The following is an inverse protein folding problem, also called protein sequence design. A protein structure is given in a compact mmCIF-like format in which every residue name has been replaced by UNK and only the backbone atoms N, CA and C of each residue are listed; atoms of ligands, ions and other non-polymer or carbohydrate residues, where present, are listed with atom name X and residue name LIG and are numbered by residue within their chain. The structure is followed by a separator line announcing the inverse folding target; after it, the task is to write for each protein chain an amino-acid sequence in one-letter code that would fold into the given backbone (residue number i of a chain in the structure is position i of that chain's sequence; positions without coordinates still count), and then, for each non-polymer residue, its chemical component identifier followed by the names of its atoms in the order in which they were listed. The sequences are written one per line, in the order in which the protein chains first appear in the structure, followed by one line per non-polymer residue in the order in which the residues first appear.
data_IF_284921853521
#
_entry.id   IF_284921853521
#
_cell.length_a   1.000
_cell.length_b   1.000
_cell.length_c   1.000
_cell.angle_alpha   90.00
_cell.angle_beta   90.00
_cell.angle_gamma   90.00
#
_symmetry.space_group_name_H-M   'P 1'
#
loop_
_entity.id
_entity.type
_entity.pdbx_description
1 polymer ?
#
# COMPACT_ATOMS: atom_id res chain seq x y z
N UNK A 1 14.46 5.08 -27.18
CA UNK A 1 13.00 4.54 -27.49
C UNK A 1 11.99 4.95 -26.53
N UNK A 2 10.81 5.56 -26.72
CA UNK A 2 9.87 5.95 -25.89
C UNK A 2 8.91 4.31 -25.54
N UNK A 3 8.80 3.54 -24.98
CA UNK A 3 7.99 2.05 -25.14
C UNK A 3 6.08 2.74 -24.89
N UNK A 4 6.15 2.69 -25.52
CA UNK A 4 4.46 2.91 -25.36
C UNK A 4 3.78 2.51 -24.24
N UNK A 5 3.03 3.14 -23.86
CA UNK A 5 2.50 3.10 -21.93
C UNK A 5 1.83 1.10 -22.60
N UNK A 6 1.92 0.76 -21.55
CA UNK A 6 1.23 -0.99 -21.59
C UNK A 6 -0.17 -0.46 -21.74
N UNK A 7 -0.81 -1.47 -22.72
CA UNK A 7 -2.30 -1.49 -22.85
C UNK A 7 -3.55 -1.63 -21.88
N UNK A 8 -3.01 -2.41 -21.74
CA UNK A 8 -3.88 -3.82 -20.09
C UNK A 8 -4.10 -2.53 -19.45
N UNK A 9 -2.98 -1.75 -18.88
CA UNK A 9 -2.80 -0.86 -17.64
C UNK A 9 -3.72 0.05 -17.89
N UNK A 10 -3.71 0.68 -19.56
CA UNK A 10 -4.41 2.12 -19.11
C UNK A 10 -5.69 1.76 -19.54
N UNK A 11 -5.98 0.54 -19.98
CA UNK A 11 -7.61 -0.15 -20.07
C UNK A 11 -7.99 -0.17 -18.55
N UNK A 12 -7.32 -1.17 -18.12
CA UNK A 12 -7.97 -1.48 -16.30
C UNK A 12 -7.82 0.04 -15.51
N UNK A 13 -6.55 1.27 -15.90
CA UNK A 13 -6.99 2.58 -15.08
C UNK A 13 -8.26 3.32 -15.93
N UNK A 14 -8.59 3.38 -16.88
CA UNK A 14 -9.73 3.57 -17.62
C UNK A 14 -10.97 3.19 -16.59
N UNK A 15 -11.26 1.99 -16.69
CA UNK A 15 -12.37 1.11 -16.39
C UNK A 15 -12.66 1.52 -14.76
N UNK A 16 -11.74 1.47 -13.72
CA UNK A 16 -11.25 2.03 -12.10
C UNK A 16 -11.75 3.25 -12.23
N UNK A 17 -11.70 4.57 -13.10
CA UNK A 17 -12.01 5.67 -13.03
C UNK A 17 -13.14 5.69 -12.44
N UNK A 18 -13.27 6.20 -11.15
CA UNK A 18 -14.21 6.86 -10.29
C UNK A 18 -15.34 5.85 -9.76
N UNK A 19 -14.70 4.63 -9.91
CA UNK A 19 -14.97 2.81 -9.31
C UNK A 19 -15.39 3.31 -7.82
N UNK A 20 -14.29 3.93 -6.94
CA UNK A 20 -14.44 4.09 -6.00
C UNK A 20 -15.24 4.84 -4.94
N UNK A 21 -15.88 6.02 -5.21
CA UNK A 21 -16.98 7.11 -5.11
C UNK A 21 -18.50 6.14 -5.08
N UNK A 22 -19.53 6.75 -4.30
CA UNK A 22 -20.84 6.65 -3.65
C UNK A 22 -21.96 6.08 -4.98
N UNK A 23 -21.65 6.98 -5.75
CA UNK A 23 -22.30 7.13 -7.36
C UNK A 23 -21.27 6.06 -8.32
N UNK A 24 -22.38 5.07 -8.45
CA UNK A 24 -21.92 4.01 -9.64
C UNK A 24 -21.65 4.56 -10.76
N UNK A 25 -20.01 4.31 -11.13
CA UNK A 25 -19.93 5.13 -12.66
C UNK A 25 -21.17 4.56 -14.00
N UNK A 26 -20.99 5.01 -14.96
CA UNK A 26 -21.36 4.82 -15.80
C UNK A 26 -21.07 3.32 -16.35
N UNK A 27 -22.09 2.22 -17.16
CA UNK A 27 -21.74 0.43 -17.30
C UNK A 27 -20.36 0.81 -18.58
N UNK A 28 -20.14 -0.08 -18.53
CA UNK A 28 -19.07 -0.41 -19.91
C UNK A 28 -18.48 -1.96 -20.24
N UNK A 29 -18.26 -2.40 -21.08
CA UNK A 29 -18.01 -3.38 -21.44
C UNK A 29 -16.58 -3.53 -21.13
N UNK A 30 -16.61 -4.93 -19.51
CA UNK A 30 -15.03 -5.48 -19.10
C UNK A 30 -14.52 -6.95 -19.94
N UNK A 31 -13.69 -7.17 -20.49
CA UNK A 31 -13.16 -7.71 -20.62
C UNK A 31 -12.90 -8.87 -19.83
N UNK A 32 -12.85 -10.34 -19.76
CA UNK A 32 -12.39 -11.74 -19.14
C UNK A 32 -11.06 -11.52 -18.76
N UNK A 33 -10.10 -10.74 -19.56
CA UNK A 33 -8.91 -10.52 -19.26
C UNK A 33 -8.54 -9.46 -18.23
N UNK A 34 -9.66 -7.92 -18.16
CA UNK A 34 -9.57 -7.57 -17.36
C UNK A 34 -9.90 -8.26 -16.09
N UNK A 35 -11.00 -8.64 -16.31
CA UNK A 35 -11.26 -9.46 -15.18
C UNK A 35 -10.45 -10.49 -14.20
N UNK A 36 -9.99 -10.88 -14.42
CA UNK A 36 -8.81 -11.98 -14.15
C UNK A 36 -7.53 -11.01 -13.69
N UNK A 37 -7.28 -10.25 -14.18
CA UNK A 37 -6.18 -8.92 -13.89
C UNK A 37 -6.17 -8.48 -12.54
N UNK A 38 -8.03 -7.70 -12.46
CA UNK A 38 -8.36 -7.20 -11.43
C UNK A 38 -8.63 -7.94 -10.19
N UNK A 39 -9.14 -9.44 -10.41
CA UNK A 39 -8.78 -10.25 -9.55
C UNK A 39 -7.68 -10.53 -8.09
N UNK A 40 -6.57 -11.35 -9.16
CA UNK A 40 -5.28 -10.89 -8.63
C UNK A 40 -4.86 -9.43 -8.50
N UNK A 41 -5.19 -8.61 -8.57
CA UNK A 41 -4.82 -7.00 -8.21
C UNK A 41 -6.08 -6.62 -7.05
N UNK A 42 -6.69 -7.34 -6.72
CA UNK A 42 -7.63 -7.04 -5.40
C UNK A 42 -8.78 -5.52 -5.79
N UNK A 43 -8.64 -5.54 -7.39
CA UNK A 43 -9.77 -4.44 -7.63
C UNK A 43 -11.12 -5.09 -8.21
N UNK A 44 -11.53 -6.26 -8.20
CA UNK A 44 -12.38 -7.38 -8.68
C UNK A 44 -13.84 -6.58 -8.42
N UNK A 45 -13.91 -5.85 -7.28
CA UNK A 45 -15.18 -5.24 -6.75
C UNK A 45 -15.35 -4.03 -7.24
N UNK A 46 -14.54 -3.41 -7.59
CA UNK A 46 -14.57 -2.01 -8.15
C UNK A 46 -14.58 -2.24 -9.62
N UNK A 47 -13.84 -2.75 -10.34
CA UNK A 47 -14.61 -3.34 -12.04
C UNK A 47 -15.64 -3.69 -12.17
N UNK A 48 -16.13 -4.52 -11.37
CA UNK A 48 -18.02 -5.30 -10.80
C UNK A 48 -18.94 -4.33 -11.09
N UNK A 49 -18.53 -3.10 -10.71
CA UNK A 49 -19.99 -1.77 -10.88
C UNK A 49 -19.85 -1.31 -12.06
N UNK A 50 -18.69 -1.34 -13.03
CA UNK A 50 -19.15 -1.10 -14.61
C UNK A 50 -20.07 -2.36 -15.12
N UNK A 51 -20.28 -3.17 -14.59
CA UNK A 51 -21.12 -4.71 -15.10
C UNK A 51 -22.29 -4.63 -14.77
N UNK A 52 -23.12 -5.32 -15.50
CA UNK A 52 -24.69 -5.29 -15.50
C UNK A 52 -24.76 -5.87 -13.59
N UNK A 53 -25.93 -5.78 -13.19
CA UNK A 53 -26.34 -5.73 -12.04
C UNK A 53 -26.11 -7.25 -11.06
N UNK A 54 -25.62 -8.44 -11.72
CA UNK A 54 -26.11 -9.92 -11.62
C UNK A 54 -24.56 -10.21 -10.07
N UNK A 55 -23.80 -9.43 -9.41
CA UNK A 55 -23.31 -9.12 -8.87
C UNK A 55 -23.38 -9.40 -7.18
N UNK A 56 -24.93 -8.89 -6.89
CA UNK A 56 -25.10 -8.67 -5.71
C UNK A 56 -24.39 -9.70 -4.41
N UNK A 57 -24.60 -10.68 -4.85
CA UNK A 57 -23.99 -11.82 -3.72
C UNK A 57 -22.73 -11.41 -3.38
N UNK A 58 -21.77 -11.07 -3.97
CA UNK A 58 -20.21 -11.32 -3.70
C UNK A 58 -20.63 -10.14 -3.00
N UNK A 59 -21.07 -8.67 -3.33
CA UNK A 59 -21.30 -7.62 -2.30
C UNK A 59 -21.62 -7.94 -1.06
N UNK A 60 -22.86 -8.47 -1.11
CA UNK A 60 -22.85 -8.64 0.66
C UNK A 60 -22.18 -9.54 1.22
N UNK A 61 -21.58 -10.26 0.68
CA UNK A 61 -20.68 -11.43 1.52
C UNK A 61 -19.67 -10.55 2.22
N UNK A 62 -19.08 -9.39 1.09
CA UNK A 62 -17.82 -8.52 1.53
C UNK A 62 -17.97 -7.43 2.89
N UNK A 63 -19.82 -7.09 2.45
CA UNK A 63 -20.55 -6.33 3.33
C UNK A 63 -20.33 -7.16 4.82
N UNK A 64 -20.54 -8.08 5.24
CA UNK A 64 -20.71 -9.10 6.44
C UNK A 64 -19.21 -8.92 6.68
N UNK A 65 -18.41 -9.71 6.15
CA UNK A 65 -17.45 -9.83 6.45
C UNK A 65 -16.10 -8.35 7.05
N UNK A 66 -16.83 -7.66 6.07
CA UNK A 66 -16.52 -6.23 6.90
C UNK A 66 -16.89 -5.94 7.98
N UNK A 67 -18.39 -6.07 8.21
CA UNK A 67 -18.83 -5.71 9.98
C UNK A 67 -18.18 -6.53 11.04
N UNK A 68 -18.28 -7.92 10.33
CA UNK A 68 -17.15 -8.67 11.26
C UNK A 68 -16.27 -8.35 12.26
N UNK A 69 -15.20 -8.03 11.26
CA UNK A 69 -13.67 -7.36 11.23
C UNK A 69 -14.13 -6.13 11.92
N UNK A 70 -14.92 -5.11 11.30
CA UNK A 70 -14.96 -3.95 12.56
C UNK A 70 -15.14 -4.15 13.69
N UNK A 71 -16.48 -5.26 13.98
CA UNK A 71 -16.89 -5.80 15.43
C UNK A 71 -15.26 -6.29 16.05
N UNK A 72 -14.81 -6.95 15.65
CA UNK A 72 -12.96 -7.72 16.40
C UNK A 72 -12.23 -6.68 16.40
N UNK A 73 -11.88 -5.77 15.52
CA UNK A 73 -11.33 -4.16 15.51
C UNK A 73 -11.83 -3.13 16.67
N UNK A 74 -12.97 -3.29 17.26
CA UNK A 74 -13.32 -2.61 18.10
C UNK A 74 -13.07 -3.18 19.47
N UNK A 75 -13.41 -4.94 19.57
CA UNK A 75 -13.01 -5.32 20.58
C UNK A 75 -11.39 -4.88 20.77
N UNK A 76 -10.49 -5.24 19.87
CA UNK A 76 -9.28 -5.28 20.15
C UNK A 76 -8.58 -3.51 20.70
N UNK A 77 -9.45 -2.51 20.24
CA UNK A 77 -9.21 -1.56 20.52
C UNK A 77 -9.89 -1.00 21.96
N UNK A 78 -11.03 -1.89 21.89
CA UNK A 78 -11.40 -1.61 23.86
C UNK A 78 -10.27 -2.25 24.93
N UNK A 79 -9.49 -3.80 24.33
CA UNK A 79 -8.82 -4.36 24.95
C UNK A 79 -7.69 -3.48 25.25
N UNK A 80 -7.16 -2.81 23.95
CA UNK A 80 -5.48 -1.73 24.16
C UNK A 80 -5.45 -0.79 24.96
N UNK A 81 -6.98 0.05 25.00
CA UNK A 81 -7.06 0.86 25.77
C UNK A 81 -7.14 0.83 27.39
N UNK A 82 -8.41 -0.31 27.58
CA UNK A 82 -8.30 -1.13 28.73
C UNK A 82 -6.49 -1.04 29.66
N UNK A 83 -5.69 -1.45 28.70
CA UNK A 83 -4.38 -1.25 29.03
C UNK A 83 -3.50 -0.20 29.11
N UNK A 84 -3.78 0.98 28.72
CA UNK A 84 -3.30 1.95 28.01
C UNK A 84 -1.96 1.94 27.28
N UNK A 85 -2.36 1.18 25.81
CA UNK A 85 -1.47 1.22 24.90
C UNK A 85 -2.07 1.93 24.21
N UNK A 86 -1.43 3.39 23.38
CA UNK A 86 -1.88 3.85 22.32
C UNK A 86 -1.20 3.43 21.17
N UNK A 87 -2.21 2.98 19.77
CA UNK A 87 -2.16 2.40 18.82
C UNK A 87 -3.14 3.33 17.90
N UNK A 88 -2.42 3.21 16.58
CA UNK A 88 -3.66 3.95 15.36
C UNK A 88 -3.45 2.78 14.32
N UNK A 89 -4.60 1.87 13.73
CA UNK A 89 -4.67 1.72 12.14
C UNK A 89 -4.54 2.49 10.97
N UNK A 90 -3.97 1.27 9.93
CA UNK A 90 -3.46 2.27 8.98
C UNK A 90 -3.81 1.66 7.79
N UNK A 91 -3.49 1.85 6.36
CA UNK A 91 -4.19 1.14 5.49
C UNK A 91 -5.56 0.10 5.29
N UNK A 92 -5.48 -0.74 4.83
CA UNK A 92 -6.10 -1.99 5.29
C UNK A 92 -7.80 -1.49 5.83
N UNK A 93 -8.31 -2.01 6.37
CA UNK A 93 -9.62 -1.43 7.60
C UNK A 93 -10.10 -0.10 7.41
N UNK A 94 -8.96 0.91 7.75
CA UNK A 94 -8.98 2.33 7.67
C UNK A 94 -8.89 2.73 6.23
N UNK A 95 -8.68 2.47 5.32
CA UNK A 95 -9.22 2.79 3.91
C UNK A 95 -10.26 2.30 3.72
N UNK A 96 -11.08 1.08 4.03
CA UNK A 96 -11.88 0.25 3.12
C UNK A 96 -13.18 1.49 3.65
N UNK A 97 -13.31 1.92 5.15
CA UNK A 97 -14.34 3.03 5.35
C UNK A 97 -14.52 3.96 4.38
N UNK A 98 -13.48 4.40 3.37
CA UNK A 98 -13.47 5.71 2.58
C UNK A 98 -14.24 5.37 1.28
N UNK A 99 -14.32 3.78 1.22
CA UNK A 99 -14.92 3.07 -0.18
C UNK A 99 -16.32 3.19 0.19
N UNK A 100 -17.46 2.47 -0.86
CA UNK A 100 -18.76 2.24 -0.63
C UNK A 100 -18.48 0.74 0.32
N UNK A 101 -19.14 0.39 0.92
CA UNK A 101 -19.38 -0.98 1.85
C UNK A 101 -18.98 -2.12 0.67
N UNK A 102 -18.29 -2.90 1.02
CA UNK A 102 -17.99 -4.44 0.33
C UNK A 102 -17.03 -3.84 -0.92
N UNK A 103 -16.53 -2.60 -1.28
CA UNK A 103 -15.75 -2.36 -2.86
C UNK A 103 -14.17 -2.63 -2.17
N UNK A 104 -13.47 -2.37 -1.26
CA UNK A 104 -12.49 -2.83 -0.98
C UNK A 104 -11.82 -3.93 0.14
N UNK A 105 -11.53 -5.06 -0.15
CA UNK A 105 -11.33 -5.49 0.41
C UNK A 105 -10.42 -5.59 1.79
N UNK A 106 -10.36 -6.47 2.75
CA UNK A 106 -9.71 -6.06 3.54
C UNK A 106 -8.82 -7.07 3.98
N UNK A 107 -7.01 -7.38 4.21
CA UNK A 107 -6.37 -8.64 4.91
C UNK A 107 -6.71 -8.00 6.42
N UNK A 108 -5.26 -8.33 6.76
CA UNK A 108 -4.80 -8.21 8.36
C UNK A 108 -5.30 -6.57 8.65
N UNK A 109 -5.09 -6.36 9.75
CA UNK A 109 -5.13 -5.04 10.57
C UNK A 109 -3.97 -4.66 10.65
N UNK A 110 -3.14 -3.66 10.16
CA UNK A 110 -1.82 -2.91 10.05
C UNK A 110 -2.32 -1.64 11.17
N UNK A 111 -1.38 -2.27 12.60
CA UNK A 111 -1.51 -1.39 13.79
C UNK A 111 -0.29 -1.17 14.05
N UNK A 112 -0.05 0.61 14.08
CA UNK A 112 1.27 1.14 14.86
C UNK A 112 1.02 1.01 16.37
N UNK A 113 2.20 1.14 16.74
CA UNK A 113 2.13 1.01 18.45
C UNK A 113 3.64 1.17 18.82
N UNK A 114 3.51 2.16 20.05
CA UNK A 114 4.90 2.28 20.84
C UNK A 114 5.73 1.36 20.76
N UNK A 115 6.95 1.79 20.77
CA UNK A 115 8.20 0.75 20.88
C UNK A 115 8.27 -0.26 21.97
N UNK A 116 7.79 0.56 23.00
CA UNK A 116 8.14 0.26 24.73
C UNK A 116 7.12 -0.63 24.74
N UNK A 117 5.56 -0.55 24.15
CA UNK A 117 4.30 -1.24 24.04
C UNK A 117 4.53 -2.41 23.44
N UNK A 118 5.39 -2.80 22.42
CA UNK A 118 5.08 -3.44 21.59
C UNK A 118 4.98 -5.10 22.21
N UNK A 119 5.31 -5.91 22.87
CA UNK A 119 5.57 -6.80 23.59
C UNK A 119 4.52 -6.73 23.95
N UNK A 120 3.91 -5.69 25.23
CA UNK A 120 2.70 -5.70 26.09
C UNK A 120 1.36 -5.68 24.84
N UNK A 121 1.91 -5.18 23.76
CA UNK A 121 0.58 -5.27 23.23
C UNK A 121 0.32 -6.39 22.35
N UNK A 122 1.06 -6.76 21.91
CA UNK A 122 1.23 -8.99 21.96
C UNK A 122 0.60 -9.46 22.61
N UNK A 123 1.27 -9.35 23.65
CA UNK A 123 0.36 -10.30 24.73
C UNK A 123 -1.38 -9.88 25.15
N UNK A 124 -1.64 -8.87 24.77
CA UNK A 124 -3.06 -7.95 25.01
C UNK A 124 -3.76 -8.68 23.73
N UNK A 125 -3.29 -8.54 22.51
CA UNK A 125 -3.64 -9.07 21.03
C UNK A 125 -4.15 -10.75 21.74
N UNK A 126 -2.84 -11.52 22.15
CA UNK A 126 -3.32 -12.75 22.63
C UNK A 126 -4.02 -13.37 23.53
N UNK A 127 -4.22 -12.51 24.28
CA UNK A 127 -5.43 -13.04 25.29
C UNK A 127 -6.63 -12.92 24.92
N UNK A 128 -6.75 -11.86 23.54
CA UNK A 128 -8.36 -11.82 23.05
C UNK A 128 -8.77 -13.50 22.43
N UNK A 129 -10.11 -13.57 23.13
CA UNK A 129 -10.45 -15.12 22.53
C UNK A 129 -10.34 -14.99 20.81
N UNK A 130 -10.17 -16.18 20.64
CA UNK A 130 -10.04 -16.53 18.92
C UNK A 130 -10.91 -16.40 18.36
N UNK A 131 -12.01 -16.25 18.29
CA UNK A 131 -13.46 -16.17 17.71
C UNK A 131 -13.38 -13.92 17.31
N UNK A 132 -13.01 -13.50 18.57
CA UNK A 132 -12.45 -11.47 18.29
C UNK A 132 -11.66 -11.68 17.87
N UNK A 133 -10.40 -12.34 17.91
CA UNK A 133 -8.88 -11.75 17.63
C UNK A 133 -9.10 -11.11 16.05
N UNK A 134 -8.40 -10.24 15.52
CA UNK A 134 -8.46 -10.01 13.83
C UNK A 134 -6.93 -10.39 13.63
N UNK A 135 -6.84 -10.80 12.51
CA UNK A 135 -4.86 -11.08 12.04
C UNK A 135 -4.58 -9.53 12.61
N UNK A 136 -3.07 -9.43 13.10
CA UNK A 136 -2.58 -8.19 13.56
C UNK A 136 -1.00 -8.28 12.97
N UNK A 137 -0.90 -7.55 12.05
CA UNK A 137 0.40 -6.58 11.93
C UNK A 137 0.77 -5.61 12.65
N UNK A 138 1.15 -6.19 13.95
CA UNK A 138 1.92 -4.83 14.78
C UNK A 138 3.32 -4.40 14.29
N UNK A 139 3.34 -3.36 14.03
CA UNK A 139 4.51 -1.86 13.84
C UNK A 139 4.57 -1.26 14.49
N UNK A 140 5.80 -1.43 15.40
CA UNK A 140 6.52 -0.48 16.00
C UNK A 140 7.67 0.62 15.48
N UNK A 141 7.67 0.13 14.35
CA UNK A 141 8.31 1.00 13.60
C UNK A 141 7.82 1.38 12.30
N UNK A 142 7.48 2.76 11.98
CA UNK A 142 7.16 3.27 10.63
C UNK A 142 7.98 3.82 9.57
N UNK A 143 9.48 3.55 10.19
CA UNK A 143 10.50 4.27 9.08
C UNK A 143 10.77 3.60 7.93
N UNK A 144 10.26 2.83 7.62
CA UNK A 144 10.34 2.18 6.01
C UNK A 144 9.54 3.58 4.92
N UNK A 145 8.68 3.53 5.83
CA UNK A 145 7.52 4.33 5.17
C UNK A 145 7.56 5.78 5.46
N UNK A 146 7.78 6.15 6.64
CA UNK A 146 7.33 8.01 7.02
C UNK A 146 9.21 7.45 8.02
N UNK A 147 10.39 7.73 7.47
CA UNK A 147 11.56 7.62 8.19
C UNK A 147 11.40 9.02 8.63
N UNK A 148 11.08 10.17 8.30
CA UNK A 148 11.19 11.67 8.69
C UNK A 148 10.22 11.79 9.59
N UNK A 149 9.62 11.23 10.46
CA UNK A 149 8.30 10.81 11.49
C UNK A 149 8.81 9.94 12.70
N UNK A 150 8.58 10.72 13.85
CA UNK A 150 8.54 9.95 15.08
C UNK A 150 7.44 9.11 14.83
N UNK A 151 7.37 7.73 16.11
CA UNK A 151 6.06 6.80 16.08
C UNK A 151 5.27 7.59 17.06
N UNK A 152 5.91 8.51 17.99
CA UNK A 152 5.23 9.54 18.85
C UNK A 152 4.60 10.49 18.19
N UNK A 153 5.00 11.01 17.43
CA UNK A 153 4.11 12.28 16.79
C UNK A 153 3.40 11.95 15.80
N UNK A 154 3.26 10.50 15.34
CA UNK A 154 2.13 9.57 14.17
C UNK A 154 1.35 9.70 15.70
N UNK A 155 1.22 9.07 16.57
CA UNK A 155 0.24 8.52 17.68
C UNK A 155 -0.65 10.09 18.56
N UNK A 156 0.04 10.98 18.36
CA UNK A 156 -0.76 12.21 18.92
C UNK A 156 -1.34 12.69 17.80
N UNK A 157 -1.06 12.76 16.80
CA UNK A 157 -2.05 13.34 15.82
C UNK A 157 -2.76 12.12 15.22
N UNK A 158 -3.23 10.93 15.59
CA UNK A 158 -4.12 10.24 14.90
C UNK A 158 -5.77 10.52 15.24
N UNK A 159 -6.83 10.30 13.89
CA UNK A 159 -7.84 10.89 14.42
C UNK A 159 -8.72 9.39 15.16
N UNK A 160 -9.91 10.15 15.61
CA UNK A 160 -11.05 8.54 16.62
C UNK A 160 -12.20 8.55 14.97
N UNK A 161 -12.33 7.95 15.39
CA UNK A 161 -13.63 7.42 13.97
C UNK A 161 -14.54 6.45 14.91
N UNK A 162 -15.95 7.20 15.30
CA UNK A 162 -17.09 6.54 16.00
C UNK A 162 -17.24 4.96 15.22
N UNK A 163 -17.79 4.03 15.59
CA UNK A 163 -17.87 3.24 15.27
C UNK A 163 -19.17 2.09 15.86
N UNK A 164 -20.44 1.67 15.31
CA UNK A 164 -20.92 0.81 16.63
C UNK A 164 -19.90 -0.32 17.31
N UNK A 165 -19.13 -0.55 17.30
CA UNK A 165 -18.37 -1.20 17.96
C UNK A 165 -17.60 -0.59 18.87
N UNK A 166 -17.24 0.75 19.05
CA UNK A 166 -16.53 1.66 19.82
C UNK A 166 -15.44 2.20 19.22
N UNK A 167 -14.53 3.71 19.31
CA UNK A 167 -14.07 4.31 19.13
C UNK A 167 -12.86 3.93 18.43
N UNK A 168 -12.77 3.90 16.84
CA UNK A 168 -10.76 3.38 16.27
C UNK A 168 -10.35 4.24 15.92
N UNK A 169 -8.97 4.39 16.75
CA UNK A 169 -8.14 5.40 15.93
C UNK A 169 -7.48 5.04 14.58
N UNK A 170 -7.31 6.06 14.22
CA UNK A 170 -6.43 5.75 12.37
C UNK A 170 -5.31 6.96 12.32
N UNK A 171 -4.32 6.71 11.77
CA UNK A 171 -3.27 7.70 11.36
C UNK A 171 -3.98 9.42 10.64
N UNK A 172 -3.68 10.37 11.01
CA UNK A 172 -3.80 11.35 10.68
C UNK A 172 -3.69 11.57 9.56
N UNK A 173 -4.77 12.36 8.68
CA UNK A 173 -5.12 12.19 6.86
C UNK A 173 -3.82 12.68 6.49
N UNK A 174 -2.56 13.44 6.95
CA UNK A 174 -1.53 14.11 6.07
C UNK A 174 -0.75 12.57 5.80
N UNK A 175 -0.16 11.84 7.62
CA UNK A 175 0.66 10.75 7.78
C UNK A 175 0.27 9.83 6.99
N UNK A 176 -1.26 9.59 6.63
CA UNK A 176 -1.93 8.30 6.33
C UNK A 176 -1.41 8.37 4.63
N UNK A 177 -1.81 9.66 4.10
CA UNK A 177 -1.93 10.08 2.32
C UNK A 177 -0.27 9.56 2.32
N UNK A 178 0.58 10.24 3.22
CA UNK A 178 1.83 10.01 2.99
C UNK A 178 2.48 8.76 3.32
N UNK A 179 1.66 7.78 3.98
CA UNK A 179 2.27 6.45 3.86
C UNK A 179 1.91 5.69 3.22
N UNK A 180 0.61 5.89 2.30
CA UNK A 180 0.05 4.64 1.32
C UNK A 180 0.66 5.55 -0.20
N UNK A 181 1.26 6.44 -0.39
CA UNK A 181 2.33 6.89 -1.25
C UNK A 181 3.17 6.69 -1.61
N UNK A 182 3.85 5.97 -0.21
CA UNK A 182 5.33 6.03 -0.19
C UNK A 182 5.40 4.03 0.04
N UNK A 183 4.34 3.95 0.59
CA UNK A 183 4.21 2.09 0.66
C UNK A 183 4.09 1.35 -0.99
N UNK A 184 3.02 2.09 -1.72
CA UNK A 184 2.95 1.29 -3.19
C UNK A 184 4.28 1.50 -3.60
N UNK A 185 4.96 2.60 -3.91
CA UNK A 185 6.37 2.94 -4.67
C UNK A 185 7.37 1.88 -4.20
N UNK A 186 7.63 1.44 -2.22
CA UNK A 186 8.22 0.59 -1.63
C UNK A 186 8.08 -1.09 -2.67
N UNK A 187 6.85 -1.10 -2.43
CA UNK A 187 6.80 -2.48 -3.39
C UNK A 187 6.34 -2.40 -5.03
N UNK A 188 6.82 -1.30 -5.48
CA UNK A 188 6.98 -1.21 -6.89
C UNK A 188 5.77 -0.71 -7.76
N UNK A 189 4.66 -0.52 -7.07
CA UNK A 189 3.54 0.05 -7.07
C UNK A 189 2.59 -1.17 -8.14
N UNK A 190 2.94 -2.33 -8.08
CA UNK A 190 2.33 -3.69 -8.82
C UNK A 190 0.81 -3.80 -8.27
N UNK A 191 -0.08 -3.24 -7.78
CA UNK A 191 -1.17 -3.45 -7.22
C UNK A 191 -2.08 -2.34 -7.54
N UNK A 192 -2.77 -2.48 -8.29
CA UNK A 192 -3.96 -1.20 -8.60
C UNK A 192 -4.77 -0.43 -7.89
N UNK A 193 -5.01 -1.57 -6.71
CA UNK A 193 -5.78 -1.25 -5.41
C UNK A 193 -5.06 -0.11 -4.55
N UNK A 194 -3.96 -0.11 -4.82
CA UNK A 194 -3.20 1.08 -3.83
C UNK A 194 -3.29 2.35 -4.23
N UNK A 195 -3.28 2.59 -5.88
CA UNK A 195 -3.40 4.10 -6.50
C UNK A 195 -5.20 4.11 -6.17
N UNK A 196 -5.52 3.21 -5.60
CA UNK A 196 -7.08 3.41 -5.72
C UNK A 196 -7.44 3.93 -4.59
N UNK A 197 -6.81 3.25 -3.49
CA UNK A 197 -6.59 3.97 -2.02
C UNK A 197 -5.87 5.86 -1.91
N UNK A 198 -4.76 5.95 -2.42
CA UNK A 198 -4.56 7.41 -2.78
C UNK A 198 -5.90 7.76 -3.32
N UNK A 199 -6.57 7.68 -4.26
CA UNK A 199 -7.52 8.02 -4.81
C UNK A 199 -8.78 8.55 -3.95
N UNK A 200 -9.20 7.38 -3.21
CA UNK A 200 -10.27 8.07 -2.18
C UNK A 200 -9.72 8.67 -1.20
N UNK A 201 -8.42 8.58 -0.35
CA UNK A 201 -8.14 9.49 0.91
C UNK A 201 -8.16 10.94 -0.09
N UNK A 202 -7.44 11.27 -1.42
CA UNK A 202 -7.51 12.48 -2.04
C UNK A 202 -9.28 12.81 -1.78
N UNK A 203 -10.18 12.21 -2.50
CA UNK A 203 -11.81 12.54 -2.00
C UNK A 203 -12.43 12.94 -0.68
N UNK A 204 -11.25 12.26 0.40
CA UNK A 204 -12.02 12.07 1.71
C UNK A 204 -10.70 13.04 2.73
N UNK A 205 -10.29 14.03 2.41
CA UNK A 205 -9.08 14.96 2.77
C UNK A 205 -10.52 15.67 3.71
N UNK A 206 -9.90 16.07 4.84
CA UNK A 206 -10.74 16.64 5.82
C UNK A 206 -10.83 18.94 5.21
N UNK A 207 -10.88 19.64 5.60
CA UNK A 207 -10.74 20.65 5.47
C UNK A 207 -9.71 21.71 5.65
N UNK A 208 -8.61 20.95 6.94
CA UNK A 208 -7.97 21.37 7.83
C UNK A 208 -6.67 20.70 6.97
N UNK A 209 -7.02 20.11 6.40
CA UNK A 209 -5.88 18.96 5.76
C UNK A 209 -4.20 20.09 5.08
N UNK A 210 -3.22 19.79 6.28
CA UNK A 210 -2.01 20.49 5.22
C UNK A 210 -1.56 19.94 4.33
N UNK A 211 -0.92 20.72 2.80
CA UNK A 211 0.26 19.78 2.36
C UNK A 211 1.32 20.01 2.50
N UNK A 212 1.79 21.14 3.62
CA UNK A 212 3.33 21.60 3.66
C UNK A 212 3.15 20.33 5.15
N UNK A 213 2.46 19.87 5.95
CA UNK A 213 2.61 19.19 6.94
C UNK A 213 2.54 17.68 6.25
N UNK A 214 1.84 17.13 5.29
CA UNK A 214 2.20 15.51 4.32
C UNK A 214 3.29 16.11 3.95
N UNK A 215 3.81 16.78 3.23
CA UNK A 215 5.27 16.78 2.38
C UNK A 215 6.42 17.28 3.19
N UNK A 216 6.51 17.27 4.74
CA UNK A 216 7.65 17.61 5.74
C UNK A 216 8.61 16.94 5.22
N UNK A 217 9.79 17.18 5.76
CA UNK A 217 10.61 16.14 5.60
C UNK A 217 11.63 16.75 4.27
N UNK A 218 11.75 14.99 3.50
CA UNK A 218 12.70 14.85 2.42
C UNK A 218 12.11 15.25 1.09
N UNK A 219 12.40 16.10 0.38
CA UNK A 219 11.98 16.43 -0.85
C UNK A 219 11.72 15.12 -1.64
N UNK A 220 12.69 14.27 -1.52
CA UNK A 220 12.27 13.13 -2.72
C UNK A 220 11.40 12.22 -2.61
N UNK A 221 11.17 12.53 -1.06
CA UNK A 221 10.17 11.67 -0.56
C UNK A 221 8.27 12.47 -1.11
N UNK A 222 8.93 13.74 -1.06
CA UNK A 222 7.58 14.81 -1.07
C UNK A 222 7.03 14.33 -2.33
N UNK A 223 8.62 14.86 -3.42
CA UNK A 223 8.56 14.59 -5.04
C UNK A 223 7.68 13.48 -5.58
N UNK A 224 8.00 12.25 -5.04
CA UNK A 224 7.54 10.74 -4.69
C UNK A 224 5.52 10.59 -4.22
N UNK A 225 5.54 11.52 -3.49
CA UNK A 225 4.20 11.64 -2.86
C UNK A 225 3.14 12.42 -3.69
N UNK A 226 3.59 13.40 -4.27
CA UNK A 226 3.29 14.40 -5.27
C UNK A 226 2.96 12.95 -6.79
N UNK A 227 3.79 12.70 -7.22
CA UNK A 227 3.67 11.45 -8.46
C UNK A 227 2.62 10.61 -8.00
N UNK A 228 2.35 10.11 -7.19
CA UNK A 228 1.87 9.63 -6.79
C UNK A 228 0.13 9.84 -6.84
N UNK A 229 0.09 11.36 -6.16
CA UNK A 229 -1.56 11.88 -6.51
C UNK A 229 -1.61 12.21 -8.00
N UNK A 230 -0.72 12.86 -8.56
CA UNK A 230 -0.61 13.29 -9.51
C UNK A 230 -1.40 11.99 -10.25
N UNK A 231 -0.68 11.23 -10.46
CA UNK A 231 -0.94 10.16 -11.30
C UNK A 231 -2.77 9.13 -10.34
N UNK A 232 -2.85 9.37 -9.72
CA UNK A 232 -4.09 9.06 -9.17
C UNK A 232 -5.32 9.92 -9.83
N UNK A 233 -4.86 11.38 -9.79
CA UNK A 233 -5.99 12.22 -10.52
C UNK A 233 -5.57 11.84 -11.87
N UNK A 234 -5.15 11.99 -12.51
CA UNK A 234 -5.00 11.03 -13.83
C UNK A 234 -5.55 10.18 -14.61
N UNK A 235 -5.00 9.27 -14.31
CA UNK A 235 -6.09 7.77 -14.16
C UNK A 235 -6.93 7.71 -14.11
N UNK A 236 -7.52 8.03 -12.41
CA UNK A 236 -8.37 7.55 -12.05
C UNK A 236 -9.37 8.58 -11.72
N UNK A 237 -9.35 9.68 -12.26
CA UNK A 237 -9.73 10.75 -12.25
C UNK A 237 -10.03 11.25 -10.54
N UNK A 238 -9.40 11.05 -9.64
CA UNK A 238 -9.45 11.54 -7.93
C UNK A 238 -8.94 12.97 -8.39
N UNK A 239 -10.55 14.00 -7.51
CA UNK A 239 -10.96 15.15 -6.87
C UNK A 239 -10.21 15.63 -5.55
N UNK A 240 -9.31 16.37 -5.12
CA UNK A 240 -8.87 16.18 -4.13
C UNK A 240 -10.18 17.08 -3.68
N UNK A 241 -10.48 17.52 -2.56
CA UNK A 241 -11.38 18.06 -2.00
C UNK A 241 -10.05 19.42 -1.40
N UNK A 242 -8.73 19.12 -1.24
CA UNK A 242 -7.87 20.34 -0.91
C UNK A 242 -6.94 20.33 -2.02
N UNK A 243 -6.86 21.32 -3.07
CA UNK A 243 -5.97 21.41 -4.08
C UNK A 243 -4.47 21.17 -3.56
N UNK A 244 -4.02 20.17 -4.48
CA UNK A 244 -2.79 19.75 -4.06
C UNK A 244 -1.45 20.46 -4.74
N UNK A 245 -0.23 20.67 -4.35
CA UNK A 245 0.70 22.14 -5.02
C UNK A 245 1.03 21.34 -6.36
N UNK A 246 1.48 21.99 -7.39
CA UNK A 246 1.86 21.85 -8.81
C UNK A 246 2.65 20.76 -9.16
N UNK A 247 1.65 19.95 -9.75
CA UNK A 247 2.36 17.75 -10.13
C UNK A 247 2.95 18.24 -11.36
N UNK A 248 3.96 17.73 -10.81
CA UNK A 248 5.15 16.87 -11.83
C UNK A 248 4.80 14.96 -12.24
N UNK A 249 4.52 14.27 -12.76
CA UNK A 249 4.13 13.13 -13.16
C UNK A 249 5.37 12.63 -14.12
N UNK A 250 6.35 12.21 -14.43
CA UNK A 250 6.80 12.01 -15.40
C UNK A 250 6.68 10.69 -16.29
N UNK A 251 7.04 10.81 -17.40
CA UNK A 251 6.63 9.88 -18.29
C UNK A 251 7.12 8.16 -17.84
N UNK A 252 8.60 8.16 -17.62
CA UNK A 252 9.08 7.17 -17.15
C UNK A 252 8.22 6.44 -15.41
N UNK A 253 7.73 7.06 -14.92
CA UNK A 253 7.08 7.05 -13.55
C UNK A 253 6.07 6.21 -14.11
N UNK A 254 4.85 7.33 -14.95
CA UNK A 254 3.99 6.80 -15.14
C UNK A 254 3.94 5.10 -16.17
N UNK A 255 5.44 5.08 -16.46
CA UNK A 255 5.41 4.21 -17.66
C UNK A 255 5.99 2.46 -17.06
N UNK A 256 6.22 3.00 -16.06
CA UNK A 256 7.05 1.91 -14.28
C UNK A 256 5.91 1.44 -14.05
N UNK A 257 4.35 2.28 -13.62
CA UNK A 257 3.60 2.25 -13.01
C UNK A 257 3.00 0.87 -13.86
N UNK A 258 2.11 1.35 -14.80
CA UNK A 258 2.10 0.43 -15.71
C UNK A 258 2.51 -1.01 -16.25
N UNK A 259 4.07 -0.47 -16.54
CA UNK A 259 4.88 -2.12 -16.15
C UNK A 259 4.71 -2.94 -15.44
N UNK A 260 4.09 -2.85 -13.78
CA UNK A 260 4.18 -2.78 -12.79
C UNK A 260 2.32 -3.68 -12.95
N UNK A 261 1.67 -3.06 -13.07
CA UNK A 261 0.75 -3.48 -13.40
C UNK A 261 0.01 -4.46 -14.41
N UNK A 262 1.19 -4.89 -15.69
CA UNK A 262 0.72 -5.74 -16.15
C UNK A 262 1.70 -6.96 -15.89
N UNK A 263 3.09 -6.58 -14.65
CA UNK A 263 3.52 -7.64 -14.84
C UNK A 263 3.05 -8.66 -13.25
N UNK A 264 1.91 -7.78 -12.35
CA UNK A 264 1.52 -8.07 -11.35
C UNK A 264 2.40 -8.39 -10.14
N UNK A 265 1.88 -9.19 -9.15
CA UNK A 265 2.90 -9.82 -8.13
C UNK A 265 4.30 -10.77 -8.35
N UNK A 266 5.47 -10.41 -7.82
CA UNK A 266 6.39 -11.08 -7.85
C UNK A 266 6.83 -11.97 -6.76
N UNK A 267 6.85 -13.44 -6.48
CA UNK A 267 7.37 -13.89 -5.37
C UNK A 267 8.92 -13.47 -5.59
N UNK A 268 9.47 -13.10 -4.27
CA UNK A 268 11.03 -13.53 -4.16
C UNK A 268 11.67 -13.94 -4.89
N UNK A 269 13.00 -14.34 -5.43
CA UNK A 269 13.12 -14.88 -5.98
C UNK A 269 14.35 -15.89 -5.12
N UNK A 270 14.37 -17.41 -5.22
CA UNK A 270 15.06 -17.79 -4.08
C UNK A 270 16.56 -17.46 -4.17
N UNK A 271 17.21 -17.74 -2.68
CA UNK A 271 18.49 -17.74 -2.70
C UNK A 271 19.52 -18.03 -3.36
N UNK A 272 20.33 -17.29 -3.93
CA UNK A 272 21.52 -17.19 -4.93
C UNK A 272 22.28 -18.68 -4.77
N UNK A 273 22.66 -19.20 -3.80
CA UNK A 273 23.80 -20.25 -3.06
C UNK A 273 23.35 -21.46 -4.06
N UNK A 274 24.52 -21.65 -5.37
CA UNK A 274 24.18 -23.08 -6.00
C UNK A 274 23.86 -22.67 -7.43
N UNK A 275 23.36 -21.68 -8.08
CA UNK A 275 23.14 -21.45 -8.77
C UNK A 275 23.92 -21.61 -10.13
N UNK A 276 24.11 -22.57 -11.08
CA UNK A 276 24.92 -22.88 -12.24
C UNK A 276 25.11 -21.51 -13.07
N UNK A 277 26.48 -21.20 -13.54
CA UNK A 277 26.83 -20.34 -14.26
C UNK A 277 25.64 -19.99 -15.47
N UNK A 278 24.84 -20.91 -16.11
CA UNK A 278 23.72 -20.75 -17.51
C UNK A 278 22.62 -20.34 -16.89
N UNK A 279 22.30 -20.32 -15.66
CA UNK A 279 21.43 -19.48 -14.94
C UNK A 279 21.54 -18.08 -14.31
N UNK A 280 22.75 -17.91 -14.25
CA UNK A 280 22.70 -16.35 -13.81
C UNK A 280 22.45 -15.10 -14.21
N UNK A 281 22.60 -15.26 -15.70
CA UNK A 281 21.47 -14.17 -16.33
C UNK A 281 19.81 -14.34 -15.60
N UNK A 282 19.49 -15.28 -16.18
CA UNK A 282 17.86 -15.53 -15.44
C UNK A 282 17.95 -15.03 -14.35
N UNK A 283 18.46 -15.23 -13.31
CA UNK A 283 18.95 -15.11 -11.96
C UNK A 283 18.76 -13.68 -11.66
N UNK A 284 19.67 -13.15 -11.92
CA UNK A 284 19.73 -11.51 -11.99
C UNK A 284 18.82 -10.78 -12.91
N UNK A 285 17.76 -11.13 -13.65
CA UNK A 285 16.90 -10.53 -14.69
C UNK A 285 15.64 -10.23 -13.22
N UNK A 286 15.64 -12.13 -12.82
CA UNK A 286 14.45 -11.87 -12.27
C UNK A 286 14.59 -11.24 -10.42
N UNK A 287 16.01 -10.74 -10.08
CA UNK A 287 16.47 -9.90 -8.91
C UNK A 287 16.39 -8.44 -9.32
N UNK A 288 16.43 -8.25 -10.76
CA UNK A 288 16.64 -6.79 -11.28
C UNK A 288 15.59 -5.68 -10.46
N UNK A 289 15.91 -4.94 -9.75
CA UNK A 289 15.31 -3.86 -9.17
C UNK A 289 14.40 -3.04 -9.71
N UNK A 290 12.96 -3.20 -9.09
CA UNK A 290 11.69 -2.52 -9.87
C UNK A 290 12.49 -0.84 -9.59
N UNK A 291 12.49 0.01 -10.94
CA UNK A 291 12.20 1.18 -10.60
C UNK A 291 12.16 2.16 -10.15
N UNK A 292 10.88 1.97 -9.14
CA UNK A 292 10.33 2.65 -8.47
C UNK A 292 10.51 2.70 -7.05
N UNK A 293 11.12 1.44 -6.19
CA UNK A 293 11.24 1.02 -5.62
C UNK A 293 13.04 1.20 -5.41
N UNK A 294 13.69 1.09 -6.29
CA UNK A 294 14.84 1.74 -6.15
C UNK A 294 14.91 2.97 -5.98
N UNK A 295 14.47 3.61 -6.95
CA UNK A 295 14.20 5.21 -6.49
C UNK A 295 14.13 5.33 -5.14
N UNK A 296 13.28 5.50 -4.41
CA UNK A 296 12.35 5.33 -3.45
C UNK A 296 13.82 5.55 -1.96
N UNK A 297 13.83 4.13 -1.98
CA UNK A 297 15.30 3.42 -1.36
C UNK A 297 16.50 4.63 -1.49
N UNK A 298 17.08 4.76 -2.56
CA UNK A 298 17.75 5.71 -3.12
C UNK A 298 17.64 7.13 -2.53
N UNK A 299 17.02 7.60 -2.37
CA UNK A 299 16.12 8.75 -2.24
C UNK A 299 16.90 9.63 -4.01
N UNK A 300 16.74 8.47 -5.30
CA UNK A 300 17.08 9.24 -6.25
C UNK A 300 16.09 10.43 -7.05
N UNK A 301 16.32 11.69 -7.41
CA UNK A 301 15.68 12.43 -7.66
C UNK A 301 14.77 11.84 -9.11
N UNK A 302 13.36 12.06 -9.09
CA UNK A 302 12.26 11.70 -10.10
C UNK A 302 12.52 12.38 -11.41
N UNK A 303 12.96 13.28 -11.71
CA UNK A 303 13.07 14.11 -12.77
C UNK A 303 14.38 13.16 -13.51
N UNK A 304 15.19 12.38 -12.87
CA UNK A 304 16.55 11.90 -13.26
C UNK A 304 15.90 10.85 -14.26
N UNK A 305 16.83 10.62 -15.38
CA UNK A 305 16.81 9.68 -16.22
C UNK A 305 18.69 9.39 -17.09
N UNK A 306 18.51 8.34 -17.59
CA UNK A 306 17.87 6.65 -17.21
C UNK A 306 17.81 6.50 -15.84
N UNK A 307 16.70 5.21 -15.49
CA UNK A 307 16.74 4.81 -14.19
C UNK A 307 17.79 3.50 -14.27
N UNK A 308 18.54 3.19 -14.87
CA UNK A 308 19.42 1.67 -15.00
C UNK A 308 20.58 1.94 -14.01
N UNK A 309 21.11 3.29 -13.68
CA UNK A 309 21.82 3.09 -12.83
C UNK A 309 21.22 3.33 -11.16
N UNK A 310 20.60 3.99 -11.06
CA UNK A 310 19.98 3.66 -9.85
C UNK A 310 19.71 2.67 -9.30
N UNK A 311 18.61 1.06 -10.56
CA UNK A 311 18.35 0.25 -10.26
C UNK A 311 19.53 -0.76 -9.75
N UNK A 312 20.95 -0.18 -10.57
CA UNK A 312 22.14 -0.90 -10.27
C UNK A 312 22.72 -0.54 -8.88
N UNK A 313 22.61 0.55 -8.57
CA UNK A 313 22.78 1.16 -7.56
C UNK A 313 22.46 0.11 -5.72
N UNK A 314 20.87 0.37 -6.30
CA UNK A 314 19.91 -1.02 -5.69
C UNK A 314 20.52 -2.17 -5.37
N UNK A 315 21.04 -2.69 -6.68
CA UNK A 315 21.12 -4.18 -6.59
C UNK A 315 22.49 -4.29 -5.65
N UNK A 316 23.15 -4.01 -6.09
CA UNK A 316 24.84 -3.49 -5.58
C UNK A 316 24.57 -3.39 -4.00
N UNK A 317 23.39 -2.49 -3.86
CA UNK A 317 23.23 -2.16 -1.98
C UNK A 317 22.68 -3.25 -1.43
N UNK A 318 21.66 -4.32 -2.41
CA UNK A 318 21.52 -5.44 -1.43
C UNK A 318 22.33 -6.45 -1.95
N UNK A 319 23.05 -6.85 -2.42
CA UNK A 319 23.80 -7.57 -2.50
C UNK A 319 25.09 -7.61 -1.12
N UNK A 320 25.51 -6.21 -1.06
CA UNK A 320 26.19 -6.06 0.25
C UNK A 320 25.36 -5.97 1.56
N UNK A 321 24.30 -5.62 1.60
CA UNK A 321 23.34 -5.56 3.07
C UNK A 321 23.94 -7.72 3.08
N UNK A 322 23.31 -8.44 2.22
CA UNK A 322 23.34 -10.00 2.28
C UNK A 322 24.87 -10.51 2.82
N UNK A 323 25.71 -10.04 1.99
CA UNK A 323 27.24 -9.87 2.36
C UNK A 323 27.60 -10.20 3.62
N UNK A 324 26.83 -9.12 4.31
CA UNK A 324 27.25 -8.30 5.59
C UNK A 324 26.61 -9.18 6.76
N UNK A 325 25.19 -9.67 6.38
CA UNK A 325 24.32 -10.39 7.44
C UNK A 325 24.90 -12.05 7.30
N UNK A 326 25.53 -12.52 6.38
CA UNK A 326 26.19 -13.95 6.55
C UNK A 326 27.52 -13.74 7.21
N UNK A 327 28.52 -12.56 7.11
CA UNK A 327 29.51 -12.62 7.99
C UNK A 327 29.41 -12.15 9.33
N UNK A 328 28.08 -11.81 9.88
CA UNK A 328 27.84 -12.09 11.45
C UNK A 328 27.02 -13.03 12.08
N UNK A 329 26.57 -13.82 10.74
CA UNK A 329 25.76 -15.34 11.47
C UNK A 329 26.55 -16.38 10.80
N UNK A 330 27.86 -16.81 10.91
CA UNK A 330 28.33 -17.58 10.48
C UNK A 330 27.84 -18.95 11.09
N UNK A 331 26.61 -19.56 10.94
CA UNK A 331 26.17 -21.02 11.40
C UNK A 331 24.48 -21.13 11.45
N UNK A 332 23.75 -20.20 11.35
CA UNK A 332 22.50 -20.01 11.07
C UNK A 332 21.84 -20.40 9.94
N UNK A 333 21.51 -21.71 9.44
CA UNK A 333 20.80 -22.32 7.93
C UNK A 333 19.45 -21.88 8.12
N UNK A 334 18.97 -21.07 7.58
CA UNK A 334 17.23 -20.68 7.29
C UNK A 334 16.31 -21.82 7.24
N UNK A 335 15.95 -22.08 8.42
CA UNK A 335 14.98 -22.88 8.38
C UNK A 335 13.95 -22.54 7.36
N UNK A 336 13.68 -23.21 6.35
CA UNK A 336 12.40 -22.92 4.87
C UNK A 336 11.12 -23.12 5.83
N UNK A 337 10.27 -22.20 5.44
CA UNK A 337 8.78 -22.12 5.70
C UNK A 337 8.73 -20.97 7.01
N UNK A 338 8.33 -20.45 6.58
CA UNK A 338 7.11 -19.25 6.97
C UNK A 338 6.61 -17.91 6.04
N UNK A 339 5.11 -18.53 5.45
CA UNK A 339 4.74 -17.77 4.63
C UNK A 339 4.73 -15.70 5.12
N UNK A 340 5.10 -15.41 3.84
CA UNK A 340 5.43 -13.97 3.85
C UNK A 340 3.86 -13.01 3.79
#
# INVERSE_FOLDING_TARGET
MIRSTPLLAVQLADVLRGTFRAQAPERTEVSAQLLDSARVSGVEALLRRRMPANARDAERYQMLEQALRERRLGALFAALEAHRIRTATFKGWALSRLYPAGLRPVGDVDLAVHPDDEEHARAVVAALPAAERPEVDLQSNLVRYLPDRSLVELLARTAVHATPSGPIRVLGAEDHLRLVCLHQLHHGAWRPLWLCDVAVLLESLPDGFSWAECLAGSRRRSEAVLACVGLAMKWLGAMPRVAPPALDVPPWFRNAVAAAWERGFRRSPEPLPGIPLRRLAPALRARWPDPLSATLHLGAPLRWMPRFPVQLAELLRRAGRHGLRRWRSPGVTPVAGAPA
#
